data_IF_733888416278
#
_entry.id   IF_733888416278
#
_cell.length_a   1.000
_cell.length_b   1.000
_cell.length_c   1.000
_cell.angle_alpha   90.00
_cell.angle_beta   90.00
_cell.angle_gamma   90.00
#
_symmetry.space_group_name_H-M   'P 1'
#
loop_
_entity.id
_entity.type
_entity.pdbx_description
1 polymer ?
#
# COMPACT_ATOMS: atom_id res chain seq x y z
N UNK A 1 -6.84 -18.16 -18.76
CA UNK A 1 -5.92 -17.74 -19.42
C UNK A 1 -5.43 -16.70 -18.52
N UNK A 2 -3.82 -17.51 -18.20
CA UNK A 2 -3.35 -16.94 -16.99
C UNK A 2 -2.61 -15.44 -17.98
N UNK A 3 -3.14 -14.75 -17.82
CA UNK A 3 -1.50 -13.66 -18.22
C UNK A 3 -0.44 -13.36 -17.27
N UNK A 4 0.53 -13.76 -17.67
CA UNK A 4 1.95 -13.59 -17.28
C UNK A 4 1.70 -12.47 -16.98
N UNK A 5 2.03 -11.48 -15.63
CA UNK A 5 2.38 -10.33 -15.44
C UNK A 5 3.88 -10.10 -15.65
N UNK A 6 4.31 -9.72 -16.49
CA UNK A 6 5.45 -8.53 -16.62
C UNK A 6 6.25 -7.99 -15.80
N UNK A 7 6.89 -7.81 -15.23
CA UNK A 7 7.44 -6.41 -14.87
C UNK A 7 7.60 -5.23 -15.39
N UNK A 8 6.54 -3.83 -14.89
CA UNK A 8 6.97 -2.92 -15.50
C UNK A 8 8.01 -1.75 -14.62
N UNK A 9 8.61 -1.05 -14.92
CA UNK A 9 9.30 -0.05 -14.71
C UNK A 9 8.51 1.27 -14.07
N UNK A 10 8.65 1.76 -12.94
CA UNK A 10 7.88 2.79 -12.36
C UNK A 10 8.61 3.91 -13.03
N UNK A 11 8.42 5.29 -12.57
CA UNK A 11 8.93 6.20 -13.25
C UNK A 11 10.57 7.04 -13.06
N UNK A 12 11.34 5.36 -12.41
CA UNK A 12 13.05 5.62 -11.84
C UNK A 12 13.13 4.38 -11.71
N UNK A 13 13.15 3.60 -13.06
CA UNK A 13 13.55 2.39 -13.54
C UNK A 13 13.08 1.39 -12.22
N UNK A 14 12.33 1.33 -10.64
CA UNK A 14 12.18 0.50 -9.84
C UNK A 14 11.01 -0.24 -10.67
N UNK A 15 11.47 -1.64 -10.42
CA UNK A 15 10.84 -2.63 -10.86
C UNK A 15 9.34 -2.77 -10.19
N UNK A 16 8.09 -3.13 -10.54
CA UNK A 16 7.23 -3.00 -9.88
C UNK A 16 6.13 -4.13 -10.30
N UNK A 17 5.19 -4.69 -9.75
CA UNK A 17 4.52 -5.50 -9.76
C UNK A 17 3.00 -5.45 -8.99
N UNK A 18 1.94 -6.35 -10.25
CA UNK A 18 0.72 -5.90 -9.09
C UNK A 18 0.64 -6.27 -7.94
N UNK A 19 0.17 -5.61 -6.74
CA UNK A 19 -0.32 -6.58 -5.32
C UNK A 19 -1.23 -7.56 -5.56
N UNK A 20 -0.65 -8.27 -4.70
CA UNK A 20 -1.68 -9.55 -4.61
C UNK A 20 -2.62 -9.09 -3.68
N UNK A 21 -3.96 -9.86 -4.34
CA UNK A 21 -5.03 -9.54 -2.92
C UNK A 21 -4.63 -9.57 -1.82
N UNK A 22 -4.13 -11.32 -1.59
CA UNK A 22 -3.59 -11.73 0.08
C UNK A 22 -3.00 -10.58 0.31
N UNK A 23 -2.16 -10.03 0.08
CA UNK A 23 -1.27 -9.17 0.70
C UNK A 23 -1.74 -7.57 1.23
N UNK A 24 -3.11 -7.16 0.51
CA UNK A 24 -3.40 -5.99 1.19
C UNK A 24 -3.13 -5.81 2.50
N UNK A 25 -3.30 -6.43 3.34
CA UNK A 25 -2.89 -6.02 5.05
C UNK A 25 -1.42 -5.38 5.47
N UNK A 26 -0.32 -6.40 4.42
CA UNK A 26 1.00 -6.28 4.63
C UNK A 26 1.19 -4.99 4.17
N UNK A 27 0.29 -4.27 2.64
CA UNK A 27 0.93 -3.36 2.02
C UNK A 27 -0.07 -2.16 2.76
N UNK A 28 -0.98 -2.33 3.27
CA UNK A 28 -1.43 -1.59 4.36
C UNK A 28 -0.41 -1.12 5.62
N UNK A 29 0.36 -1.66 6.40
CA UNK A 29 1.19 -1.82 6.91
C UNK A 29 2.22 -1.09 6.63
N UNK A 30 3.05 -1.36 5.59
CA UNK A 30 4.03 -0.79 5.15
C UNK A 30 3.59 0.52 4.69
N UNK A 31 1.94 1.32 4.00
CA UNK A 31 1.83 2.63 3.72
C UNK A 31 1.77 3.03 5.35
N UNK A 32 1.50 2.37 6.20
CA UNK A 32 1.08 2.96 7.41
C UNK A 32 2.08 3.30 8.42
N UNK A 33 3.34 3.07 8.14
CA UNK A 33 4.54 3.13 8.76
C UNK A 33 5.00 4.08 7.54
N UNK A 34 5.10 4.13 6.14
CA UNK A 34 5.56 4.81 5.45
C UNK A 34 5.36 6.77 5.48
N UNK A 35 4.02 6.46 5.79
CA UNK A 35 2.81 7.68 5.76
C UNK A 35 2.24 8.06 7.34
N UNK A 36 3.57 7.59 8.37
CA UNK A 36 3.06 7.67 9.91
C UNK A 36 2.87 9.17 10.65
N UNK A 37 4.42 9.42 9.49
CA UNK A 37 4.92 11.16 10.47
C UNK A 37 4.09 12.13 9.17
N UNK A 38 3.30 11.91 8.35
CA UNK A 38 3.23 12.47 7.06
C UNK A 38 2.08 13.33 7.26
N UNK A 39 2.22 15.10 7.42
CA UNK A 39 1.68 16.03 7.75
C UNK A 39 -0.13 16.04 7.32
N UNK A 40 -0.27 15.72 6.92
CA UNK A 40 -2.28 15.53 6.44
C UNK A 40 -2.20 14.41 7.62
N UNK A 41 -1.17 12.90 7.58
CA UNK A 41 -2.07 11.56 8.86
C UNK A 41 -1.92 12.38 10.32
N UNK A 42 -0.80 13.29 11.10
CA UNK A 42 -0.33 14.28 12.15
C UNK A 42 -1.68 14.88 12.32
N UNK A 43 -1.79 15.59 11.15
CA UNK A 43 -3.01 16.72 11.52
C UNK A 43 -4.60 15.72 11.38
N UNK A 44 -4.94 14.96 10.90
CA UNK A 44 -6.00 14.11 10.99
C UNK A 44 -6.03 12.81 12.21
N UNK A 45 -4.79 12.00 12.75
CA UNK A 45 -4.34 11.46 13.75
C UNK A 45 -3.53 12.32 14.67
N UNK A 46 -3.72 12.98 15.70
CA UNK A 46 -2.11 13.98 16.09
C UNK A 46 -2.00 12.71 17.27
N UNK A 47 -2.55 11.95 18.06
CA UNK A 47 -2.19 11.06 18.83
C UNK A 47 -1.18 9.98 17.86
N UNK A 48 -0.06 9.66 18.40
CA UNK A 48 0.88 8.87 17.84
C UNK A 48 0.34 7.41 18.34
N UNK A 49 0.09 6.69 19.56
CA UNK A 49 -0.80 5.93 19.72
C UNK A 49 -2.13 5.64 19.25
N UNK A 50 -3.04 6.19 19.01
CA UNK A 50 -3.97 6.22 17.76
C UNK A 50 -3.98 6.11 16.63
N UNK A 51 -3.03 6.80 15.82
CA UNK A 51 -2.46 6.97 14.75
C UNK A 51 -1.55 5.18 14.18
N UNK A 52 -0.95 4.63 15.36
CA UNK A 52 -0.29 3.40 15.08
C UNK A 52 -1.37 2.68 15.41
N UNK A 53 -2.65 2.84 16.06
CA UNK A 53 -3.92 1.54 15.92
C UNK A 53 -4.58 2.02 15.09
N UNK A 54 -5.06 3.13 14.24
CA UNK A 54 -6.17 2.91 12.79
C UNK A 54 -5.29 3.31 11.75
N UNK A 55 -3.95 3.61 11.71
CA UNK A 55 -4.10 4.15 10.04
C UNK A 55 -3.18 2.87 9.59
N UNK A 56 -2.85 1.59 9.82
CA UNK A 56 -3.16 0.58 8.95
C UNK A 56 -4.45 -0.08 8.60
N UNK A 57 -5.18 0.21 8.99
CA UNK A 57 -6.87 -0.17 8.98
C UNK A 57 -7.33 0.86 8.07
N UNK A 58 -6.96 2.17 8.22
CA UNK A 58 -7.67 3.12 7.42
C UNK A 58 -6.81 3.00 6.23
N UNK A 59 -5.50 2.73 5.83
CA UNK A 59 -4.73 2.57 4.76
C UNK A 59 -5.17 1.06 4.02
N UNK A 60 -5.42 0.00 4.60
CA UNK A 60 -5.99 -1.04 4.28
C UNK A 60 -7.42 -1.00 3.45
N UNK A 61 -8.34 -0.15 4.15
CA UNK A 61 -9.39 0.35 3.04
C UNK A 61 -9.16 1.02 1.98
N UNK A 62 -7.99 1.99 1.34
CA UNK A 62 -7.82 2.37 0.46
C UNK A 62 -7.23 1.83 -0.28
N UNK A 63 -6.33 0.99 -0.09
CA UNK A 63 -5.46 -0.50 -0.84
C UNK A 63 -7.13 -0.88 -1.50
N UNK A 64 -8.07 -1.36 -0.55
CA UNK A 64 -9.05 -2.36 -1.19
C UNK A 64 -9.50 -1.54 -2.35
N UNK A 65 -9.82 -0.44 -2.33
CA UNK A 65 -10.51 0.86 -3.13
C UNK A 65 -9.59 0.83 -4.45
N UNK A 66 -8.31 0.81 -3.92
CA UNK A 66 -7.43 0.63 -5.04
C UNK A 66 -7.58 -0.10 -6.55
N UNK A 67 -7.53 -1.24 -5.39
CA UNK A 67 -7.26 -2.79 -5.83
C UNK A 67 -9.10 -3.39 -6.70
N UNK A 68 -10.21 -2.57 -6.07
CA UNK A 68 -11.45 -2.68 -7.20
C UNK A 68 -11.51 -1.85 -7.85
N UNK A 69 -10.64 -0.52 -8.24
CA UNK A 69 -11.11 0.33 -9.39
C UNK A 69 -9.78 0.69 -10.14
N UNK A 70 -8.39 -0.14 -10.26
CA UNK A 70 -7.08 -0.31 -10.60
C UNK A 70 -6.50 -0.88 -10.46
N UNK A 71 -5.49 -0.67 -11.05
CA UNK A 71 -4.20 -2.05 -10.90
C UNK A 71 -3.02 -1.39 -9.53
N UNK A 72 -3.10 -1.36 -8.87
CA UNK A 72 -2.21 -0.92 -7.84
C UNK A 72 -0.98 -1.84 -7.75
N UNK A 73 -0.13 -1.14 -7.96
CA UNK A 73 1.75 -1.68 -7.94
C UNK A 73 2.05 -1.93 -6.53
N UNK A 74 3.44 -3.09 -6.74
CA UNK A 74 3.86 -2.51 -5.34
C UNK A 74 5.63 -2.55 -5.87
N UNK A 75 6.64 -2.95 -4.93
CA UNK A 75 7.74 -2.92 -4.88
C UNK A 75 8.11 -3.97 -4.79
N UNK A 76 9.20 -3.97 -5.04
CA UNK A 76 9.83 -6.17 -4.53
C UNK A 76 9.51 -6.14 -3.11
N UNK A 77 9.95 -7.26 -2.68
CA UNK A 77 9.34 -7.91 -1.47
C UNK A 77 7.68 -8.02 -1.06
N UNK A 78 7.18 -7.41 -1.80
CA UNK A 78 5.50 -7.59 -1.61
C UNK A 78 4.88 -8.57 -2.94
N UNK A 79 5.98 -9.32 -3.29
CA UNK A 79 5.90 -10.10 -4.56
C UNK A 79 5.58 -11.96 -3.59
N UNK A 80 3.91 -12.10 -3.33
CA UNK A 80 3.94 -12.99 -2.70
C UNK A 80 4.20 -14.84 -3.03
#
# INVERSE_FOLDING_TARGET
>A
MSREIEPTHAAFGAEVYPLPPRLIRQAAQVLAEAFFDDPLMVHYLPDPQKRRAFLPGVLGVYTRIAMRHGLPLATPGLEG
#
